data_IF_554180656243
#
_entry.id   IF_554180656243
#
_cell.length_a   1.000
_cell.length_b   1.000
_cell.length_c   1.000
_cell.angle_alpha   90.00
_cell.angle_beta   90.00
_cell.angle_gamma   90.00
#
_symmetry.space_group_name_H-M   'P 1'
#
loop_
_entity.id
_entity.type
_entity.pdbx_description
1 polymer ?
#
# COMPACT_ATOMS: atom_id res chain seq x y z
N UNK A 1 -30.24 -9.13 -12.84
CA UNK A 1 -30.93 -7.72 -13.81
C UNK A 1 -32.20 -7.47 -13.05
N UNK A 2 -32.58 -6.24 -13.20
CA UNK A 2 -33.04 -5.54 -12.49
C UNK A 2 -34.85 -5.69 -13.26
N UNK A 3 -36.01 -5.62 -12.56
CA UNK A 3 -37.20 -6.74 -12.94
C UNK A 3 -37.83 -5.41 -13.91
N UNK A 4 -37.26 -5.04 -14.70
CA UNK A 4 -37.87 -3.75 -15.27
C UNK A 4 -37.97 -3.67 -16.71
N UNK A 5 -37.64 -4.76 -17.64
CA UNK A 5 -37.68 -4.99 -18.84
C UNK A 5 -38.68 -5.53 -19.63
N UNK A 6 -40.09 -5.46 -18.59
CA UNK A 6 -41.21 -6.52 -19.35
C UNK A 6 -42.32 -5.52 -19.56
N UNK A 7 -42.31 -4.18 -19.37
CA UNK A 7 -42.95 -3.15 -19.67
C UNK A 7 -42.55 -2.77 -20.96
N UNK A 8 -42.81 -2.73 -22.14
CA UNK A 8 -42.59 -1.52 -23.26
C UNK A 8 -43.46 -1.23 -23.78
N UNK A 9 -43.48 0.21 -23.75
CA UNK A 9 -44.13 0.89 -24.77
C UNK A 9 -43.00 1.67 -25.21
N UNK A 10 -42.28 1.21 -26.19
CA UNK A 10 -41.37 2.35 -27.01
C UNK A 10 -41.72 3.24 -27.66
N UNK A 11 -41.46 4.67 -27.16
CA UNK A 11 -41.94 5.76 -28.31
C UNK A 11 -40.32 5.78 -28.57
N UNK A 12 -40.69 6.70 -30.32
CA UNK A 12 -39.34 6.96 -30.93
C UNK A 12 -39.47 8.17 -30.69
N UNK A 13 -38.33 8.64 -29.86
CA UNK A 13 -37.71 10.29 -30.07
C UNK A 13 -37.16 10.35 -31.32
N UNK A 14 -37.52 11.69 -31.87
CA UNK A 14 -37.07 12.07 -32.92
C UNK A 14 -36.02 13.22 -32.76
N UNK A 15 -35.73 13.31 -31.92
CA UNK A 15 -34.16 14.31 -31.16
C UNK A 15 -32.42 13.40 -30.79
N UNK A 16 -31.85 14.35 -31.11
CA UNK A 16 -30.58 13.76 -30.65
C UNK A 16 -30.90 13.38 -28.88
N UNK A 17 -30.50 12.52 -28.55
CA UNK A 17 -30.01 12.51 -27.10
C UNK A 17 -28.38 12.23 -26.75
N UNK A 18 -28.31 13.43 -26.05
CA UNK A 18 -26.80 12.99 -25.58
C UNK A 18 -26.88 12.58 -24.70
N UNK A 19 -26.27 10.98 -24.41
CA UNK A 19 -26.23 10.21 -23.22
C UNK A 19 -25.15 9.74 -23.25
N UNK A 20 -24.45 10.19 -22.12
CA UNK A 20 -22.95 9.60 -21.49
C UNK A 20 -23.35 8.42 -20.75
N UNK A 21 -22.56 7.02 -21.20
CA UNK A 21 -22.05 5.94 -20.69
C UNK A 21 -20.89 5.84 -19.98
N UNK A 22 -20.99 5.92 -18.62
CA UNK A 22 -19.96 5.47 -17.59
C UNK A 22 -19.44 3.88 -17.71
N UNK A 23 -18.92 3.64 -18.20
CA UNK A 23 -18.73 2.08 -18.10
C UNK A 23 -17.32 2.00 -17.49
N UNK A 24 -17.68 1.95 -16.20
CA UNK A 24 -16.69 0.94 -14.88
C UNK A 24 -15.50 1.89 -14.46
N UNK A 25 -14.92 1.82 -13.17
CA UNK A 25 -14.04 2.82 -13.15
C UNK A 25 -14.64 3.95 -12.18
N UNK A 26 -14.63 3.38 -10.78
CA UNK A 26 -14.95 4.90 -9.65
C UNK A 26 -14.17 6.06 -10.03
N UNK A 27 -14.79 7.34 -10.29
CA UNK A 27 -13.86 8.16 -10.49
C UNK A 27 -12.78 8.43 -9.49
N UNK A 28 -11.39 8.81 -9.80
CA UNK A 28 -10.63 9.49 -8.75
C UNK A 28 -10.86 10.72 -8.08
N UNK A 29 -10.93 10.24 -6.45
CA UNK A 29 -11.42 11.47 -5.95
C UNK A 29 -9.98 11.51 -5.32
N UNK A 30 -9.94 12.93 -4.88
CA UNK A 30 -8.74 13.50 -3.88
C UNK A 30 -9.84 14.42 -2.91
N UNK A 31 -9.59 14.09 -1.63
CA UNK A 31 -10.31 15.47 -0.46
C UNK A 31 -9.18 14.73 0.05
N UNK A 32 -8.97 16.71 0.70
CA UNK A 32 -8.12 17.11 1.97
C UNK A 32 -9.01 16.99 3.14
N UNK A 33 -8.12 17.41 4.39
CA UNK A 33 -8.95 18.04 5.04
C UNK A 33 -8.22 19.62 5.39
N UNK A 34 -8.89 20.44 5.81
CA UNK A 34 -8.09 21.67 5.91
C UNK A 34 -7.04 22.04 6.36
N UNK A 35 -6.36 22.59 4.67
CA UNK A 35 -4.77 23.17 5.06
C UNK A 35 -4.00 21.46 4.47
N UNK A 36 -4.05 20.82 3.81
CA UNK A 36 -3.66 19.86 2.33
C UNK A 36 -3.04 20.86 1.34
N UNK A 37 -2.15 20.45 1.05
CA UNK A 37 -1.50 21.29 0.20
C UNK A 37 -0.62 20.04 -1.15
N UNK A 38 -0.54 20.12 -2.29
CA UNK A 38 -0.43 19.72 -3.17
C UNK A 38 0.67 20.75 -3.85
N UNK A 39 1.91 20.40 -3.72
CA UNK A 39 3.08 21.44 -4.18
C UNK A 39 3.54 21.01 -6.31
N UNK A 40 2.45 20.50 -6.66
CA UNK A 40 2.29 20.39 -8.24
C UNK A 40 1.13 20.21 -8.51
N UNK A 41 0.90 19.36 -9.40
CA UNK A 41 -0.59 19.46 -10.27
C UNK A 41 -1.10 18.24 -10.18
N UNK A 42 -2.42 18.20 -9.91
CA UNK A 42 -3.69 17.39 -9.25
C UNK A 42 -4.51 17.26 -10.49
N UNK A 43 -4.70 15.52 -10.70
CA UNK A 43 -5.58 14.93 -11.39
C UNK A 43 -5.95 14.42 -10.68
N UNK A 44 -7.55 14.23 -10.80
CA UNK A 44 -8.39 13.77 -10.11
C UNK A 44 -10.00 13.81 -10.73
N UNK A 45 -10.96 12.99 -11.03
CA UNK A 45 -12.06 13.17 -11.26
C UNK A 45 -13.07 14.08 -10.74
N UNK A 46 -12.37 14.09 -9.19
CA UNK A 46 -13.62 15.23 -7.60
C UNK A 46 -12.44 15.46 -7.21
N UNK A 47 -12.12 16.95 -6.96
CA UNK A 47 -11.62 17.74 -5.86
C UNK A 47 -11.89 17.93 -4.78
N UNK A 48 -12.16 18.01 -3.78
CA UNK A 48 -12.50 18.60 -2.46
C UNK A 48 -11.48 18.66 -1.67
N UNK A 49 -11.54 20.20 -1.06
CA UNK A 49 -10.78 20.37 0.71
C UNK A 49 -9.46 20.69 0.14
N UNK A 50 -8.78 20.93 -0.93
CA UNK A 50 -7.11 20.92 -1.34
C UNK A 50 -6.71 22.19 -1.49
N UNK A 51 -5.20 22.18 -1.65
CA UNK A 51 -4.50 23.34 -1.97
C UNK A 51 -3.52 23.21 -3.07
N UNK A 52 -3.44 23.44 -4.25
CA UNK A 52 -3.38 23.10 -5.68
C UNK A 52 -1.96 24.01 -5.38
N UNK A 53 -0.88 23.74 -5.90
CA UNK A 53 0.27 24.81 -6.31
C UNK A 53 0.54 25.03 -7.68
N UNK A 54 0.03 24.16 -8.06
CA UNK A 54 0.55 23.91 -9.61
C UNK A 54 -1.50 23.95 -9.94
N UNK A 55 -1.35 23.11 -11.46
CA UNK A 55 -2.68 22.79 -12.01
C UNK A 55 -3.47 21.79 -11.72
N UNK A 56 -4.76 22.26 -11.48
CA UNK A 56 -5.84 21.35 -10.96
C UNK A 56 -6.99 20.93 -12.16
N UNK A 57 -6.61 19.62 -12.85
CA UNK A 57 -7.96 18.76 -13.81
C UNK A 57 -8.67 17.83 -13.26
N UNK A 58 -9.87 18.10 -13.68
CA UNK A 58 -10.98 17.76 -12.85
C UNK A 58 -12.19 17.78 -13.29
N UNK A 59 -13.61 16.88 -13.41
CA UNK A 59 -14.62 17.07 -13.57
C UNK A 59 -15.41 17.53 -12.46
N UNK A 60 -15.34 17.57 -11.12
CA UNK A 60 -16.09 18.49 -10.00
C UNK A 60 -14.91 18.65 -9.40
N UNK A 61 -15.23 20.16 -8.54
CA UNK A 61 -14.37 20.76 -7.52
C UNK A 61 -14.98 21.17 -6.60
N UNK A 62 -14.70 21.09 -5.13
CA UNK A 62 -15.48 21.67 -4.22
C UNK A 62 -14.34 22.11 -2.95
N UNK A 63 -14.40 23.46 -2.51
CA UNK A 63 -13.68 23.57 -1.09
C UNK A 63 -11.96 23.93 -1.59
N UNK A 64 -11.69 24.03 -3.10
CA UNK A 64 -10.11 24.09 -3.20
C UNK A 64 -9.92 24.78 -3.80
N UNK A 65 -8.48 25.37 -4.27
CA UNK A 65 -7.63 26.18 -5.10
C UNK A 65 -6.45 25.79 -5.84
N UNK A 66 -6.56 26.42 -7.20
CA UNK A 66 -5.43 25.87 -7.61
C UNK A 66 -4.49 27.10 -8.53
N UNK A 67 -3.16 26.76 -9.22
CA UNK A 67 -3.04 27.76 -9.98
C UNK A 67 -3.48 28.30 -11.12
N UNK A 68 -4.16 27.08 -11.97
CA UNK A 68 -4.99 27.18 -12.57
C UNK A 68 -5.72 25.82 -13.11
N UNK A 69 -6.97 26.04 -13.53
CA UNK A 69 -8.50 24.98 -13.53
C UNK A 69 -8.53 24.93 -15.06
N UNK A 70 -8.76 23.19 -15.30
CA UNK A 70 -9.26 22.40 -16.38
C UNK A 70 -10.53 21.50 -15.78
N UNK A 71 -11.33 22.41 -15.81
CA UNK A 71 -12.82 21.17 -15.62
C UNK A 71 -12.97 20.50 -17.18
N UNK A 72 -13.63 18.98 -16.89
CA UNK A 72 -13.99 18.55 -18.23
C UNK A 72 -12.43 17.74 -18.65
N UNK A 73 -11.62 17.94 -17.68
CA UNK A 73 -10.59 16.89 -18.40
C UNK A 73 -11.21 15.45 -17.81
N UNK A 74 -10.29 14.44 -19.23
CA UNK A 74 -10.56 12.88 -19.09
C UNK A 74 -9.99 12.53 -17.48
N UNK A 75 -10.69 11.40 -17.03
CA UNK A 75 -10.00 10.53 -15.72
C UNK A 75 -8.84 10.19 -16.16
N UNK A 76 -7.98 10.57 -15.44
CA UNK A 76 -6.41 9.55 -15.16
C UNK A 76 -7.05 8.17 -15.03
N UNK A 77 -5.92 7.86 -16.20
CA UNK A 77 -6.57 6.06 -16.98
C UNK A 77 -5.58 5.21 -15.64
N UNK A 78 -6.53 4.35 -15.14
CA UNK A 78 -6.08 3.33 -13.83
C UNK A 78 -4.66 3.00 -14.63
N UNK A 79 -3.78 2.63 -13.44
CA UNK A 79 -2.51 2.41 -13.90
C UNK A 79 -2.45 0.64 -12.69
N UNK A 80 -1.94 0.13 -13.52
CA UNK A 80 -1.53 -1.90 -13.12
C UNK A 80 -0.78 -0.96 -11.49
N UNK A 81 -0.97 -1.85 -10.51
CA UNK A 81 -0.16 -1.90 -9.51
C UNK A 81 1.60 -2.88 -9.55
N UNK A 82 2.50 -1.99 -9.27
CA UNK A 82 3.64 -2.08 -9.26
C UNK A 82 4.03 -3.83 -9.45
N UNK A 83 3.25 -4.47 -8.06
CA UNK A 83 3.62 -5.93 -7.66
C UNK A 83 2.19 -6.75 -8.10
N UNK A 84 2.73 -7.77 -8.98
CA UNK A 84 1.75 -8.47 -9.32
C UNK A 84 1.34 -9.62 -8.66
N UNK A 85 0.19 -10.05 -8.63
CA UNK A 85 -0.30 -11.28 -7.53
C UNK A 85 0.41 -12.47 -8.23
N UNK A 86 0.54 -12.64 -9.10
CA UNK A 86 1.83 -13.81 -9.64
C UNK A 86 3.25 -13.40 -8.53
N UNK A 87 3.70 -12.52 -8.27
CA UNK A 87 4.97 -12.31 -7.54
C UNK A 87 4.70 -12.19 -6.05
N UNK A 88 3.64 -11.92 -5.60
CA UNK A 88 3.10 -11.97 -4.35
C UNK A 88 3.05 -13.45 -4.17
N UNK A 89 2.64 -14.18 -4.84
CA UNK A 89 2.36 -16.00 -4.61
C UNK A 89 3.99 -16.32 -4.88
N UNK A 90 4.68 -16.07 -5.36
CA UNK A 90 5.92 -16.65 -5.58
C UNK A 90 6.85 -16.15 -4.40
N UNK A 91 6.61 -15.25 -3.46
CA UNK A 91 6.98 -14.88 -2.14
C UNK A 91 6.79 -15.96 -1.40
N UNK A 92 5.27 -16.31 -1.11
CA UNK A 92 4.34 -17.35 -0.35
C UNK A 92 4.86 -18.22 -0.19
N UNK A 93 5.18 -18.44 -1.85
CA UNK A 93 6.08 -20.39 -1.96
C UNK A 93 7.20 -20.60 -1.46
N UNK A 94 8.14 -18.76 -1.81
CA UNK A 94 9.57 -18.78 -0.91
C UNK A 94 9.22 -18.94 1.02
N UNK A 95 8.07 -18.71 1.29
CA UNK A 95 8.70 -18.48 2.70
C UNK A 95 7.70 -19.80 3.26
N UNK A 96 7.17 -21.04 2.53
CA UNK A 96 6.58 -21.85 1.99
C UNK A 96 7.39 -23.28 1.81
N UNK A 97 8.61 -22.85 1.44
CA UNK A 97 9.90 -23.77 1.32
C UNK A 97 10.68 -23.44 2.45
N UNK A 98 10.65 -21.96 2.77
CA UNK A 98 11.21 -22.39 4.17
C UNK A 98 11.12 -23.29 5.06
N UNK A 99 9.68 -23.50 5.27
CA UNK A 99 8.69 -24.60 6.14
C UNK A 99 7.54 -24.34 6.42
N UNK A 100 6.95 -24.64 7.84
CA UNK A 100 5.75 -24.08 7.91
C UNK A 100 5.91 -24.14 9.87
N UNK A 101 5.15 -23.03 10.33
CA UNK A 101 4.81 -23.30 11.85
C UNK A 101 3.61 -22.87 11.97
N UNK A 102 2.98 -24.13 12.83
CA UNK A 102 1.76 -24.45 12.73
C UNK A 102 1.24 -23.39 14.20
N UNK A 103 0.13 -22.73 13.83
CA UNK A 103 -0.43 -21.82 15.04
C UNK A 103 0.07 -20.48 14.84
N UNK A 104 -0.27 -19.54 16.00
CA UNK A 104 0.43 -18.16 16.24
C UNK A 104 2.08 -18.31 16.59
N UNK A 105 2.94 -17.00 15.64
CA UNK A 105 3.56 -16.98 16.63
C UNK A 105 3.94 -15.79 17.56
N UNK A 106 4.45 -15.98 18.24
CA UNK A 106 4.81 -15.04 19.21
C UNK A 106 6.53 -15.06 20.27
N UNK A 107 7.08 -15.69 19.82
CA UNK A 107 8.11 -15.69 20.02
C UNK A 107 9.68 -14.08 20.28
N UNK A 108 10.24 -13.54 21.06
CA UNK A 108 11.28 -12.67 20.90
C UNK A 108 11.88 -13.21 21.25
N UNK A 109 13.26 -12.13 20.83
CA UNK A 109 14.84 -12.40 20.99
C UNK A 109 15.07 -12.94 19.65
N UNK A 110 14.11 -13.56 18.56
CA UNK A 110 14.99 -14.57 17.84
C UNK A 110 14.71 -13.89 16.59
N UNK A 111 15.81 -15.08 15.41
CA UNK A 111 15.54 -14.62 14.01
C UNK A 111 14.30 -15.92 13.83
N UNK A 112 13.97 -15.48 12.32
CA UNK A 112 12.51 -16.42 11.62
C UNK A 112 12.84 -15.84 10.28
N UNK A 113 12.73 -17.01 9.46
CA UNK A 113 12.52 -16.44 7.97
C UNK A 113 13.40 -17.54 7.15
N UNK A 114 13.32 -18.03 6.07
CA UNK A 114 12.10 -18.05 5.46
C UNK A 114 11.47 -19.21 6.10
N UNK A 115 10.03 -18.61 6.12
CA UNK A 115 8.65 -19.20 6.91
C UNK A 115 7.31 -19.11 6.68
N UNK A 116 6.44 -20.06 6.43
CA UNK A 116 5.31 -20.03 6.15
C UNK A 116 4.60 -20.03 8.33
N UNK A 117 3.88 -18.97 8.49
CA UNK A 117 2.99 -18.87 9.49
C UNK A 117 1.62 -19.36 9.19
N UNK A 118 0.77 -20.59 9.72
CA UNK A 118 -0.26 -20.86 9.73
C UNK A 118 -0.89 -20.52 11.28
N UNK A 119 -1.03 -19.12 11.00
CA UNK A 119 -1.64 -18.41 12.40
C UNK A 119 -0.91 -17.12 12.55
N UNK A 120 -1.29 -16.35 13.71
CA UNK A 120 -1.02 -14.59 13.68
C UNK A 120 0.70 -14.73 13.80
N UNK A 121 1.05 -13.59 13.27
CA UNK A 121 2.70 -13.09 14.08
C UNK A 121 2.30 -11.98 15.05
N UNK A 122 2.77 -12.01 16.34
CA UNK A 122 2.44 -11.75 17.20
C UNK A 122 3.71 -10.74 18.11
N UNK A 123 4.11 -10.08 17.61
CA UNK A 123 4.79 -9.28 18.76
C UNK A 123 4.39 -8.36 19.74
N UNK A 124 4.31 -8.88 20.91
CA UNK A 124 4.24 -8.45 22.09
C UNK A 124 4.93 -6.83 22.45
N UNK A 125 4.64 -6.44 23.41
CA UNK A 125 5.28 -4.87 24.13
C UNK A 125 6.67 -5.20 23.81
N UNK A 126 8.00 -4.33 23.50
CA UNK A 126 8.75 -4.76 23.56
C UNK A 126 9.71 -5.63 23.33
N UNK A 127 8.89 -6.69 21.94
CA UNK A 127 9.39 -7.53 21.13
C UNK A 127 10.52 -7.63 20.41
N UNK A 128 11.44 -7.97 19.93
CA UNK A 128 12.46 -7.44 19.01
C UNK A 128 12.70 -8.85 18.19
N UNK A 129 12.09 -9.14 16.68
CA UNK A 129 12.50 -10.19 16.05
C UNK A 129 13.38 -9.69 14.55
N UNK A 130 13.87 -10.67 13.96
CA UNK A 130 15.01 -10.40 13.61
C UNK A 130 14.78 -11.38 11.92
N UNK A 131 14.66 -11.03 10.93
CA UNK A 131 13.56 -11.57 10.18
C UNK A 131 15.22 -11.82 8.88
N UNK A 132 14.97 -13.29 8.94
CA UNK A 132 16.30 -13.68 7.77
C UNK A 132 15.60 -14.38 6.56
N UNK A 133 14.46 -13.63 6.18
CA UNK A 133 14.10 -14.43 4.93
C UNK A 133 12.41 -14.51 4.62
N UNK A 134 11.92 -14.54 3.52
CA UNK A 134 10.55 -13.96 3.40
C UNK A 134 9.49 -14.85 4.16
N UNK A 135 8.79 -14.02 4.35
CA UNK A 135 7.60 -14.20 5.31
C UNK A 135 6.63 -14.59 4.87
N UNK A 136 5.52 -15.41 5.20
CA UNK A 136 3.92 -15.42 4.50
C UNK A 136 3.23 -16.00 5.87
N UNK A 137 2.70 -14.65 6.63
CA UNK A 137 1.59 -15.15 8.06
C UNK A 137 0.26 -15.43 7.04
N UNK A 138 -0.56 -16.24 7.15
CA UNK A 138 -1.98 -16.46 6.92
C UNK A 138 -2.57 -16.34 8.02
N UNK A 139 -2.95 -15.34 8.20
CA UNK A 139 -3.46 -14.78 9.45
C UNK A 139 -2.82 -13.02 9.70
N UNK A 140 -2.72 -12.60 10.55
CA UNK A 140 -2.97 -11.19 11.37
C UNK A 140 -1.11 -10.61 11.67
N UNK A 141 -0.93 -9.65 10.96
CA UNK A 141 0.29 -9.31 11.99
C UNK A 141 0.02 -8.08 12.96
N UNK A 142 0.43 -8.35 13.85
CA UNK A 142 0.10 -7.35 14.85
C UNK A 142 1.89 -6.97 15.56
N UNK A 143 2.12 -5.79 15.77
CA UNK A 143 3.88 -5.30 16.05
C UNK A 143 3.27 -4.24 16.77
N UNK A 144 3.45 -4.81 18.16
CA UNK A 144 3.16 -3.73 19.51
C UNK A 144 4.17 -3.00 20.08
N UNK A 145 3.76 -1.82 20.85
CA UNK A 145 4.11 -0.77 21.12
C UNK A 145 5.56 -1.29 21.45
N UNK A 146 6.69 -0.67 21.00
CA UNK A 146 7.73 -0.39 21.41
C UNK A 146 9.00 -1.73 20.85
N UNK A 147 8.19 -2.61 19.88
CA UNK A 147 8.44 -3.66 19.56
C UNK A 147 9.35 -3.62 18.09
N UNK A 148 10.03 -4.66 17.83
CA UNK A 148 10.55 -4.35 16.32
C UNK A 148 10.46 -5.30 15.16
N UNK A 149 10.66 -5.56 14.21
CA UNK A 149 10.73 -6.36 13.06
C UNK A 149 12.16 -6.09 12.18
N UNK A 150 13.09 -7.07 11.95
CA UNK A 150 14.13 -6.06 11.50
C UNK A 150 14.72 -6.90 10.46
N UNK A 151 14.95 -6.58 9.56
CA UNK A 151 15.68 -7.77 8.28
C UNK A 151 17.36 -8.08 8.84
N UNK A 152 17.55 -9.23 9.30
CA UNK A 152 19.19 -9.49 9.05
C UNK A 152 20.10 -8.80 8.47
N UNK A 153 21.15 -8.61 8.84
CA UNK A 153 22.26 -7.61 7.89
C UNK A 153 22.98 -8.02 6.90
N UNK A 154 22.67 -9.65 6.65
CA UNK A 154 22.62 -10.86 5.88
C UNK A 154 22.27 -10.02 4.55
N UNK A 155 21.28 -9.39 4.31
CA UNK A 155 20.78 -8.68 3.10
C UNK A 155 21.17 -7.80 2.81
N UNK A 156 22.27 -7.26 2.93
CA UNK A 156 22.98 -6.08 2.47
C UNK A 156 21.66 -4.95 2.20
N UNK A 157 22.26 -4.51 0.83
CA UNK A 157 21.63 -3.37 -0.12
C UNK A 157 19.81 -4.40 0.05
N UNK A 158 19.81 -5.26 -0.50
CA UNK A 158 18.41 -6.11 -0.42
C UNK A 158 17.25 -5.59 0.54
N UNK A 159 15.96 -5.65 0.08
CA UNK A 159 15.25 -5.62 0.38
C UNK A 159 14.44 -6.88 1.01
N UNK A 160 13.40 -7.07 1.81
CA UNK A 160 12.56 -7.74 2.45
C UNK A 160 11.03 -8.09 2.72
N UNK A 161 10.82 -9.35 2.27
CA UNK A 161 9.27 -9.55 2.00
C UNK A 161 8.52 -10.20 3.10
N UNK A 162 7.16 -9.36 3.90
CA UNK A 162 6.67 -10.10 4.68
C UNK A 162 5.24 -10.29 4.16
N UNK A 163 4.72 -10.49 4.07
CA UNK A 163 3.36 -10.90 3.43
C UNK A 163 2.31 -11.78 4.69
N UNK A 164 1.07 -11.02 4.59
CA UNK A 164 -0.49 -11.18 5.55
C UNK A 164 -1.50 -11.63 4.65
N UNK A 165 -1.91 -12.37 4.90
CA UNK A 165 -3.42 -12.57 3.84
C UNK A 165 -4.49 -11.89 4.55
N UNK A 166 -4.58 -11.39 6.11
CA UNK A 166 -5.33 -10.63 6.74
C UNK A 166 -4.54 -9.00 6.74
N UNK A 167 -4.54 -8.72 7.86
CA UNK A 167 -3.94 -7.23 8.45
C UNK A 167 -3.08 -7.03 8.83
N UNK A 168 -2.55 -5.94 8.82
CA UNK A 168 -0.99 -5.35 9.78
C UNK A 168 -1.81 -4.36 10.58
N UNK A 169 -1.27 -4.50 11.56
CA UNK A 169 -1.43 -3.42 12.37
C UNK A 169 0.45 -3.18 13.56
N UNK A 170 0.57 -1.66 12.81
CA UNK A 170 1.65 -0.86 13.88
C UNK A 170 1.24 -0.60 15.06
N UNK A 171 1.85 -0.54 15.71
CA UNK A 171 1.17 0.37 16.93
C UNK A 171 2.35 1.40 17.18
N UNK A 172 1.86 1.99 18.12
CA UNK A 172 2.69 3.27 18.43
C UNK A 172 4.41 2.86 19.17
N UNK A 173 5.43 3.64 18.93
CA UNK A 173 6.60 3.10 18.93
C UNK A 173 7.02 1.80 18.56
N UNK A 174 6.11 1.32 17.59
CA UNK A 174 6.89 -0.30 16.69
C UNK A 174 7.91 0.23 15.92
N UNK A 175 9.04 -1.08 15.46
CA UNK A 175 9.72 -0.66 14.35
C UNK A 175 10.08 -1.60 13.05
N UNK A 176 9.85 -1.06 12.19
CA UNK A 176 10.14 -1.76 11.15
C UNK A 176 11.11 -1.16 10.12
N UNK A 177 12.51 -2.29 9.66
CA UNK A 177 13.27 -1.15 9.21
C UNK A 177 13.73 -2.30 7.98
N UNK A 178 14.84 -1.90 7.72
CA UNK A 178 15.66 -2.76 6.79
C UNK A 178 17.02 -3.40 7.36
N UNK A 179 18.32 -3.85 6.67
CA UNK A 179 19.35 -4.55 6.89
C UNK A 179 20.29 -3.45 8.09
N UNK A 180 20.20 -2.52 8.15
CA UNK A 180 20.68 -1.23 8.20
C UNK A 180 21.68 -0.74 7.02
N UNK A 181 21.44 -1.12 6.01
CA UNK A 181 21.77 -0.61 4.72
C UNK A 181 20.93 0.58 4.06
N UNK A 182 21.18 1.12 4.20
CA UNK A 182 20.84 2.62 3.68
C UNK A 182 19.42 2.13 2.17
N UNK A 183 20.30 1.47 1.40
CA UNK A 183 18.96 0.95 0.37
C UNK A 183 18.38 0.19 0.45
N UNK A 184 18.24 -0.63 1.54
CA UNK A 184 17.48 -1.90 2.18
C UNK A 184 16.29 -1.55 2.60
N UNK A 185 14.92 -2.26 2.14
CA UNK A 185 13.72 -1.45 2.59
C UNK A 185 12.72 -2.58 2.84
N UNK A 186 11.84 -2.92 4.23
CA UNK A 186 10.99 -3.86 3.97
C UNK A 186 9.53 -3.77 3.42
N UNK A 187 9.38 -4.76 2.55
CA UNK A 187 8.06 -4.68 2.08
C UNK A 187 6.94 -5.40 2.85
N UNK A 188 6.12 -4.38 2.97
CA UNK A 188 4.94 -5.51 4.03
C UNK A 188 3.21 -5.11 3.35
N UNK A 189 2.61 -6.34 3.10
CA UNK A 189 1.86 -6.66 1.98
C UNK A 189 0.59 -7.46 2.81
N UNK A 190 0.01 -6.53 2.47
CA UNK A 190 -1.55 -6.92 3.25
C UNK A 190 -2.54 -7.20 2.06
N UNK A 191 -3.38 -8.59 1.64
CA UNK A 191 -3.88 -9.39 0.77
C UNK A 191 -5.59 -8.93 0.67
N UNK A 192 -6.00 -8.45 2.52
CA UNK A 192 -6.99 -8.94 3.51
C UNK A 192 -7.38 -7.27 3.84
N UNK A 193 -8.35 -7.59 4.64
CA UNK A 193 -8.66 -6.31 5.57
C UNK A 193 -8.68 -6.59 6.74
N UNK A 194 -8.82 -5.89 8.09
CA UNK A 194 -8.98 -6.13 9.51
C UNK A 194 -10.35 -6.14 9.73
N UNK A 195 -10.61 -6.02 10.86
CA UNK A 195 -11.56 -6.84 11.59
C UNK A 195 -12.58 -5.30 11.30
N UNK A 196 -13.77 -5.52 10.66
CA UNK A 196 -14.98 -4.38 11.15
C UNK A 196 -14.88 -3.84 12.47
N UNK A 197 -15.68 -2.58 12.70
CA UNK A 197 -16.07 -1.17 11.52
C UNK A 197 -14.79 -0.81 10.64
N UNK A 198 -13.65 -0.61 10.98
CA UNK A 198 -12.74 0.03 10.37
C UNK A 198 -12.25 -0.74 9.29
N UNK A 199 -11.99 -2.15 9.13
CA UNK A 199 -11.21 -2.87 7.67
C UNK A 199 -10.57 -2.39 7.37
N UNK A 200 -9.80 -1.64 7.56
CA UNK A 200 -8.05 -1.51 7.19
C UNK A 200 -7.47 -2.63 6.90
N UNK A 201 -6.53 -2.68 5.58
CA UNK A 201 -5.69 -3.64 5.55
C UNK A 201 -4.25 -3.45 6.09
N UNK A 202 -3.96 -2.44 6.20
CA UNK A 202 -2.90 -1.68 6.69
C UNK A 202 -3.12 -0.79 7.74
N UNK A 203 -3.17 -1.07 9.05
CA UNK A 203 -3.01 0.21 10.54
C UNK A 203 -1.74 0.56 10.64
N UNK A 204 -1.20 1.79 10.77
CA UNK A 204 -0.55 2.62 11.30
C UNK A 204 -0.79 3.46 12.50
N UNK A 205 -0.62 2.76 14.05
CA UNK A 205 -1.04 3.84 15.23
C UNK A 205 0.43 4.45 15.64
N UNK A 206 0.07 5.87 14.91
CA UNK A 206 1.38 6.59 15.11
C UNK A 206 1.80 7.19 16.93
N UNK A 207 3.00 8.00 16.89
CA UNK A 207 3.13 8.62 18.15
C UNK A 207 5.29 8.11 18.13
N UNK A 208 5.37 8.01 16.84
CA UNK A 208 6.89 7.75 17.40
C UNK A 208 7.30 6.29 16.80
N UNK A 209 6.14 5.99 15.90
CA UNK A 209 7.25 4.92 14.81
C UNK A 209 8.12 4.97 13.83
N UNK A 210 8.99 3.77 14.01
CA UNK A 210 10.08 4.21 12.91
C UNK A 210 9.97 3.23 11.41
N UNK A 211 9.48 3.80 10.51
CA UNK A 211 9.07 3.05 9.27
C UNK A 211 10.31 3.47 7.85
N UNK A 212 11.18 4.05 8.29
CA UNK A 212 11.98 5.47 7.58
C UNK A 212 12.65 4.13 6.38
N UNK A 213 12.71 2.73 6.23
CA UNK A 213 12.49 2.06 5.61
C UNK A 213 12.06 0.58 5.11
N UNK A 214 10.25 0.98 5.06
CA UNK A 214 9.41 0.59 4.90
C UNK A 214 8.44 1.22 3.37
N UNK A 215 8.08 -0.15 2.58
CA UNK A 215 7.44 0.12 1.69
C UNK A 215 6.12 -1.29 2.25
N UNK A 216 4.50 -0.13 2.05
CA UNK A 216 3.37 -0.62 2.43
C UNK A 216 2.60 -0.63 1.13
N UNK A 217 2.11 -1.76 1.14
CA UNK A 217 1.57 -2.75 -0.13
C UNK A 217 -0.08 -3.30 0.46
N UNK A 218 -1.41 -2.40 -0.10
CA UNK A 218 -2.41 -3.61 0.27
C UNK A 218 -3.52 -3.36 -1.11
N UNK A 219 -3.13 -4.06 -2.16
CA UNK A 219 -3.99 -3.74 -3.21
C UNK A 219 -5.77 -4.17 -3.55
N UNK A 220 -5.99 -4.92 -2.36
CA UNK A 220 -7.30 -5.21 -1.99
C UNK A 220 -7.90 -4.17 -1.09
N UNK A 221 -7.37 -3.13 0.32
CA UNK A 221 -7.85 -2.46 1.16
C UNK A 221 -7.37 -0.83 1.17
N UNK A 222 -7.55 -0.35 2.31
CA UNK A 222 -7.39 0.67 2.43
C UNK A 222 -6.12 0.34 3.56
N UNK A 223 -4.70 1.66 3.60
CA UNK A 223 -3.39 1.56 4.01
C UNK A 223 -4.19 3.26 5.13
N UNK A 224 -3.98 3.08 6.70
CA UNK A 224 -4.51 4.14 7.10
C UNK A 224 -3.22 4.01 7.49
N UNK A 225 -3.70 5.67 8.37
CA UNK A 225 -2.17 6.10 9.36
C UNK A 225 -2.65 7.46 10.59
N UNK A 226 -2.85 6.94 11.05
CA UNK A 226 -3.22 7.77 12.88
C UNK A 226 -2.17 8.47 12.96
N UNK A 227 -2.16 9.94 13.00
CA UNK A 227 -1.88 11.02 13.73
C UNK A 227 -0.03 10.52 13.03
N UNK A 228 0.71 11.73 14.05
CA UNK A 228 1.79 12.30 13.68
C UNK A 228 3.23 11.41 13.93
N UNK A 229 4.16 12.38 12.92
CA UNK A 229 5.51 11.82 13.08
C UNK A 229 5.89 10.43 12.24
N UNK A 230 5.36 10.11 11.13
CA UNK A 230 5.93 9.24 10.76
C UNK A 230 6.18 9.46 9.73
N UNK A 231 7.35 9.60 9.02
CA UNK A 231 8.04 9.73 7.37
C UNK A 231 8.00 8.17 6.58
N UNK A 232 7.06 7.96 5.68
CA UNK A 232 6.89 6.87 4.55
C UNK A 232 7.40 7.53 3.61
N UNK A 233 8.13 6.34 2.87
CA UNK A 233 9.07 6.22 1.80
C UNK A 233 8.25 5.96 0.69
N UNK A 234 6.89 4.97 0.85
CA UNK A 234 6.52 4.42 -0.40
C UNK A 234 5.65 3.51 -0.02
N UNK A 235 3.71 3.97 -0.12
CA UNK A 235 2.60 2.90 -0.11
C UNK A 235 1.98 2.90 -1.71
N UNK A 236 1.06 1.48 -1.26
CA UNK A 236 0.22 1.69 -2.60
C UNK A 236 -0.99 0.79 -2.14
N UNK A 237 -1.58 1.48 -2.32
CA UNK A 237 -2.92 0.74 -1.72
C UNK A 237 -4.48 1.03 -2.61
N UNK A 238 -5.81 0.61 -2.36
CA UNK A 238 -6.90 0.57 -3.14
C UNK A 238 -7.63 1.77 -2.63
N UNK A 239 -7.23 2.44 -1.22
CA UNK A 239 -7.57 3.75 -0.87
C UNK A 239 -6.34 4.07 0.25
N UNK A 240 -5.91 4.84 0.40
CA UNK A 240 -5.10 5.69 1.25
C UNK A 240 -5.83 6.72 2.46
N UNK A 241 -5.77 6.72 3.35
CA UNK A 241 -6.15 7.58 4.82
C UNK A 241 -5.22 7.66 5.47
N UNK A 242 -4.71 9.51 5.80
CA UNK A 242 -4.00 10.00 6.60
C UNK A 242 -4.84 10.74 7.33
N UNK A 243 -4.34 10.69 8.56
CA UNK A 243 -4.90 11.73 9.94
C UNK A 243 -3.68 12.99 9.80
N UNK A 244 -3.85 13.93 10.18
CA UNK A 244 -2.88 15.05 10.02
C UNK A 244 -1.70 15.09 11.00
N UNK A 245 -0.82 16.02 10.38
CA UNK A 245 0.67 15.91 11.14
C UNK A 245 1.64 14.69 10.46
N UNK A 246 1.29 14.37 8.93
CA UNK A 246 1.52 13.04 8.56
C UNK A 246 2.71 13.49 7.42
N UNK A 247 3.59 13.20 6.94
CA UNK A 247 4.60 13.63 5.91
C UNK A 247 4.77 11.88 5.25
N UNK A 248 4.67 12.64 3.57
CA UNK A 248 4.53 11.31 2.57
C UNK A 248 5.93 11.76 2.03
N UNK A 249 7.36 11.31 1.76
CA UNK A 249 7.95 11.58 1.54
C UNK A 249 8.41 10.70 -0.01
N UNK A 250 8.05 10.80 -1.22
CA UNK A 250 8.24 9.89 -2.14
C UNK A 250 9.79 10.10 -2.77
N UNK A 251 10.09 8.95 -1.96
CA UNK A 251 11.78 8.86 -3.17
C UNK A 251 11.50 8.65 -4.26
N UNK A 252 12.43 9.00 -5.42
CA UNK A 252 12.92 8.75 -6.66
C UNK A 252 13.71 7.58 -6.64
N UNK A 253 13.53 6.31 -7.51
CA UNK A 253 14.66 5.56 -7.30
C UNK A 253 13.84 3.98 -7.30
N UNK A 254 13.08 4.16 -5.62
CA UNK A 254 12.69 2.85 -5.68
C UNK A 254 11.94 2.03 -6.30
N UNK A 255 11.09 2.31 -7.16
CA UNK A 255 11.06 1.34 -8.05
C UNK A 255 12.15 0.27 -8.63
N UNK A 256 13.24 0.44 -8.32
CA UNK A 256 14.47 0.11 -8.42
C UNK A 256 15.21 -1.05 -7.48
N UNK A 257 14.17 -0.87 -6.17
CA UNK A 257 14.94 -1.78 -5.07
C UNK A 257 14.88 -3.34 -5.63
N UNK A 258 15.83 -3.90 -5.19
CA UNK A 258 15.43 -5.65 -5.23
C UNK A 258 15.22 -6.18 -3.81
N UNK A 259 13.90 -6.94 -4.30
CA UNK A 259 13.63 -7.46 -3.12
C UNK A 259 14.52 -9.12 -2.72
N UNK A 260 15.37 -9.35 -2.06
CA UNK A 260 15.38 -10.62 -1.95
C UNK A 260 14.92 -11.42 -1.50
N UNK A 261 14.82 -13.19 -1.53
CA UNK A 261 14.27 -14.14 -0.60
C UNK A 261 15.56 -14.55 0.91
N UNK A 262 16.07 -13.43 0.96
CA UNK A 262 17.23 -13.78 1.84
C UNK A 262 18.16 -15.11 1.39
N UNK A 263 19.62 -15.27 1.38
CA UNK A 263 21.21 -16.12 1.69
C UNK A 263 20.65 -16.39 -0.32
N UNK A 264 21.46 -15.92 -0.73
CA UNK A 264 22.06 -16.21 -2.26
C UNK A 264 21.16 -16.64 -4.09
N UNK A 265 20.30 -16.19 -3.42
CA UNK A 265 19.46 -15.76 -5.11
C UNK A 265 19.15 -14.32 -5.22
N UNK A 266 19.91 -13.35 -5.53
CA UNK A 266 19.43 -12.22 -6.20
C UNK A 266 19.48 -13.04 -7.69
N UNK A 267 18.00 -12.40 -7.98
CA UNK A 267 17.54 -11.96 -9.61
C UNK A 267 17.96 -10.59 -10.07
N UNK A 268 19.09 -11.13 -11.06
CA UNK A 268 19.16 -9.66 -12.18
C UNK A 268 18.60 -9.26 -13.02
N UNK A 269 18.24 -7.69 -13.12
CA UNK A 269 17.21 -7.19 -14.35
C UNK A 269 18.29 -7.79 -15.47
N UNK A 270 17.67 -8.07 -16.88
CA UNK A 270 18.62 -8.47 -17.85
C UNK A 270 18.11 -7.43 -18.95
N UNK A 271 19.16 -6.51 -19.02
CA UNK A 271 18.73 -4.97 -19.76
C UNK A 271 18.56 -5.78 -21.60
N UNK A 272 17.54 -5.09 -22.09
CA UNK A 272 17.09 -5.53 -23.27
C UNK A 272 15.34 -5.85 -23.28
N UNK A 273 14.52 -5.86 -22.51
CA UNK A 273 13.69 -6.36 -23.25
C UNK A 273 12.67 -4.92 -22.61
N UNK A 274 12.22 -3.86 -23.36
CA UNK A 274 11.68 -3.05 -23.83
C UNK A 274 11.89 -2.53 -25.14
N UNK A 275 11.30 -2.13 -26.05
CA UNK A 275 11.46 -0.96 -27.25
C UNK A 275 10.61 0.04 -26.95
N UNK A 276 11.80 0.85 -27.14
CA UNK A 276 11.83 2.56 -27.05
C UNK A 276 10.97 3.21 -28.92
N UNK A 277 9.38 3.45 -28.29
CA UNK A 277 8.14 4.31 -28.90
C UNK A 277 8.89 5.86 -29.29
#
# INVERSE_FOLDING_TARGET
ASSNWLYQSWSNVYWDMNFRINMGGSGTYFQGASGVTVGGDLHANTIDSVTVSGDAYYQSINNATAANYYPGSTDPSQTDFPISNAQITQWKDEALNGGVHTGNYTACGTSIGPLKIEGDLILWNNCDVTVTGTLYVDGIIDIRSGSSLVLDSSFGGNGGVVVSSEHIRLETSAAVTGSGNGDSYMLLISEGVGPSPTREAIEIRTGDVNIDDVILFAPNGTVKIFQGGATLLELAGKKIEIADNVGLVYEQGLANATFAAGGDSAWEMRDGTWLKF
#
